data_IF_135520511586
#
_entry.id   IF_135520511586
#
_cell.length_a   1.000
_cell.length_b   1.000
_cell.length_c   1.000
_cell.angle_alpha   90.00
_cell.angle_beta   90.00
_cell.angle_gamma   90.00
#
_symmetry.space_group_name_H-M   'P 1'
#
loop_
_entity.id
_entity.type
_entity.pdbx_description
1 polymer ?
#
# COMPACT_ATOMS: atom_id res chain seq x y z
N UNK A 1 36.38 10.78 68.07
CA UNK A 1 35.98 11.21 66.77
C UNK A 1 35.24 10.61 66.19
N UNK A 2 34.49 11.98 66.33
CA UNK A 2 33.00 11.94 66.06
C UNK A 2 33.00 11.42 64.06
N UNK A 3 31.93 10.62 63.67
CA UNK A 3 31.86 10.62 62.25
C UNK A 3 30.57 10.72 61.93
N UNK A 4 29.86 11.37 61.30
CA UNK A 4 28.53 11.50 60.92
C UNK A 4 28.40 11.04 59.58
N UNK A 5 27.18 10.01 59.78
CA UNK A 5 26.85 9.41 58.31
C UNK A 5 25.77 10.21 57.77
N UNK A 6 25.53 11.37 56.65
CA UNK A 6 24.74 11.65 55.68
C UNK A 6 24.26 11.20 55.35
N UNK A 7 23.03 10.18 54.89
CA UNK A 7 22.40 9.94 54.48
C UNK A 7 21.74 10.68 52.89
N UNK A 8 22.05 11.14 52.14
CA UNK A 8 21.54 11.43 51.00
C UNK A 8 20.55 10.91 50.26
N UNK A 9 18.64 11.06 50.54
CA UNK A 9 18.03 11.01 49.27
C UNK A 9 18.02 11.40 47.98
N UNK A 10 18.03 10.59 47.09
CA UNK A 10 17.50 10.69 46.15
C UNK A 10 16.43 10.50 45.40
N UNK A 11 16.02 11.56 45.73
CA UNK A 11 14.07 11.97 45.16
C UNK A 11 14.01 11.76 43.70
N UNK A 12 13.54 11.29 42.91
CA UNK A 12 13.28 10.65 41.57
C UNK A 12 11.82 11.02 41.30
N UNK A 13 11.83 12.62 40.82
CA UNK A 13 10.43 13.31 39.98
C UNK A 13 10.11 12.38 38.64
N UNK A 14 9.90 11.78 39.31
CA UNK A 14 8.47 11.15 37.71
C UNK A 14 7.96 12.48 37.26
N UNK A 15 8.87 12.57 36.15
CA UNK A 15 7.91 13.46 35.22
C UNK A 15 7.07 13.06 34.42
N UNK A 16 5.89 12.95 34.32
CA UNK A 16 4.82 12.38 33.47
C UNK A 16 4.83 13.60 32.23
N UNK A 17 5.08 13.08 30.92
CA UNK A 17 4.64 13.62 29.86
C UNK A 17 3.28 13.48 29.29
N UNK A 18 2.05 13.58 29.80
CA UNK A 18 0.57 13.65 29.06
C UNK A 18 1.07 13.72 27.38
N UNK A 19 1.27 12.80 26.71
CA UNK A 19 0.74 12.62 24.98
C UNK A 19 -0.59 12.89 25.14
N UNK A 20 -0.47 13.84 23.86
CA UNK A 20 -1.67 14.29 23.08
C UNK A 20 -2.28 13.05 22.93
N UNK A 21 -3.17 12.83 23.06
CA UNK A 21 -4.11 11.90 22.04
C UNK A 21 -4.44 12.41 21.03
N UNK A 22 -3.90 12.07 19.97
CA UNK A 22 -4.16 12.74 18.48
C UNK A 22 -5.48 11.60 17.87
N UNK A 23 -6.95 12.50 18.69
CA UNK A 23 -8.42 12.14 18.36
C UNK A 23 -8.47 12.05 16.67
N UNK A 24 -7.84 11.10 15.73
CA UNK A 24 -8.15 11.29 14.52
C UNK A 24 -9.43 11.29 14.07
N UNK A 25 -10.37 12.11 13.30
CA UNK A 25 -11.55 12.28 12.43
C UNK A 25 -11.61 10.36 11.86
N UNK A 26 -13.15 10.30 12.12
CA UNK A 26 -13.44 9.06 11.34
C UNK A 26 -13.20 8.90 9.55
N UNK A 27 -12.93 8.06 9.00
CA UNK A 27 -12.91 8.77 7.73
C UNK A 27 -14.31 9.44 6.80
N UNK A 28 -14.17 10.20 5.61
CA UNK A 28 -14.94 10.09 5.49
C UNK A 28 -16.51 9.07 4.83
N UNK A 29 -17.68 9.64 5.14
CA UNK A 29 -18.68 8.31 4.64
C UNK A 29 -18.21 7.49 3.45
N UNK A 30 -18.18 6.40 3.50
CA UNK A 30 -17.84 5.33 2.67
C UNK A 30 -18.57 5.70 1.14
N UNK A 31 -17.81 5.93 0.13
CA UNK A 31 -18.45 5.66 -1.37
C UNK A 31 -18.34 4.88 -1.91
N UNK A 32 -20.37 4.96 -1.41
CA UNK A 32 -21.01 3.71 -2.33
C UNK A 32 -20.87 3.18 -3.29
N UNK A 33 -20.79 2.18 -3.66
CA UNK A 33 -20.15 2.01 -5.00
C UNK A 33 -21.27 1.28 -5.75
N UNK A 34 -21.59 1.42 -7.26
CA UNK A 34 -22.75 1.25 -7.40
C UNK A 34 -22.81 0.31 -8.79
N UNK A 35 -21.34 0.00 -8.89
CA UNK A 35 -20.97 -0.86 -9.60
C UNK A 35 -19.86 -1.67 -9.08
N UNK A 36 -19.76 -3.06 -9.72
CA UNK A 36 -18.30 -3.61 -10.08
C UNK A 36 -17.41 -2.93 -9.76
N UNK A 37 -16.09 -2.74 -8.76
CA UNK A 37 -14.48 -1.93 -9.19
C UNK A 37 -13.75 -2.85 -9.57
N UNK A 38 -13.12 -3.13 -10.82
CA UNK A 38 -11.78 -3.33 -11.28
C UNK A 38 -10.42 -3.59 -10.85
N UNK A 39 -9.83 -3.97 -9.84
CA UNK A 39 -8.27 -4.30 -9.44
C UNK A 39 -7.35 -4.97 -10.83
N UNK A 40 -6.73 -4.48 -11.18
CA UNK A 40 -5.10 -4.92 -11.99
C UNK A 40 -4.45 -5.15 -11.19
N UNK A 41 -3.51 -6.05 -11.29
CA UNK A 41 -2.56 -6.32 -10.36
C UNK A 41 -1.11 -6.40 -12.07
N UNK A 42 -0.65 -5.73 -11.42
CA UNK A 42 0.41 -5.79 -12.06
C UNK A 42 1.68 -6.90 -11.79
N UNK A 43 1.61 -7.72 -12.59
CA UNK A 43 2.72 -8.65 -12.34
C UNK A 43 4.25 -8.78 -13.77
N UNK A 44 5.23 -8.60 -12.94
CA UNK A 44 6.53 -8.70 -13.67
C UNK A 44 7.48 -10.15 -13.16
N UNK A 45 8.58 -10.38 -13.72
CA UNK A 45 9.19 -11.27 -13.39
C UNK A 45 9.84 -10.54 -12.08
N UNK A 46 9.97 -11.57 -11.01
CA UNK A 46 10.64 -10.83 -9.45
C UNK A 46 9.41 -10.79 -8.66
N UNK A 47 8.44 -10.38 -9.19
CA UNK A 47 7.08 -9.63 -8.15
C UNK A 47 7.12 -10.37 -6.92
N UNK A 48 7.20 -9.97 -6.10
CA UNK A 48 7.25 -10.77 -4.83
C UNK A 48 5.91 -10.93 -4.27
N UNK A 49 6.21 -11.99 -3.95
CA UNK A 49 4.38 -13.20 -3.29
C UNK A 49 3.58 -12.65 -2.28
N UNK A 50 4.55 -11.72 -1.20
CA UNK A 50 3.57 -11.41 -0.29
C UNK A 50 2.57 -9.91 -0.19
N UNK A 51 2.91 -9.62 -1.31
CA UNK A 51 2.70 -8.09 -1.77
C UNK A 51 1.93 -8.18 -3.11
N UNK A 52 1.79 -9.62 -3.76
CA UNK A 52 0.89 -9.68 -4.56
C UNK A 52 -0.58 -10.16 -3.85
N UNK A 53 0.13 -11.24 -3.55
CA UNK A 53 -1.42 -11.79 -2.44
C UNK A 53 -1.66 -11.13 -1.48
N UNK A 54 -1.30 -10.66 -0.40
CA UNK A 54 -1.92 -10.11 0.15
C UNK A 54 -3.67 -9.17 -0.04
N UNK A 55 -2.74 -7.96 -0.94
CA UNK A 55 -3.91 -7.08 -1.65
C UNK A 55 -5.02 -7.28 -2.22
N UNK A 56 -4.44 -8.78 -3.17
CA UNK A 56 -5.65 -9.76 -4.11
C UNK A 56 -6.55 -10.57 -3.17
N UNK A 57 -5.78 -11.17 -1.72
CA UNK A 57 -7.01 -12.06 -0.98
C UNK A 57 -8.04 -10.75 -0.31
N UNK A 58 -7.48 -10.11 0.23
CA UNK A 58 -8.60 -8.76 0.50
C UNK A 58 -9.45 -8.36 -0.28
N UNK A 59 -8.97 -7.97 -1.31
CA UNK A 59 -10.32 -7.57 -2.94
C UNK A 59 -11.03 -8.58 -2.78
N UNK A 60 -10.38 -10.07 -3.10
CA UNK A 60 -11.84 -10.86 -3.82
C UNK A 60 -12.60 -11.40 -2.39
N UNK A 61 -11.93 -11.15 -1.08
CA UNK A 61 -12.99 -11.75 -0.03
C UNK A 61 -14.33 -10.38 0.13
N UNK A 62 -14.30 -9.48 -1.13
CA UNK A 62 -15.36 -8.48 -1.04
C UNK A 62 -16.54 -9.28 -1.36
N UNK A 63 -15.83 -10.27 -1.87
CA UNK A 63 -17.60 -11.10 -2.60
C UNK A 63 -18.60 -11.57 -1.35
N UNK A 64 -17.72 -11.81 -0.54
CA UNK A 64 -18.58 -12.50 0.86
C UNK A 64 -19.55 -11.26 1.59
N UNK A 65 -19.17 -9.73 1.21
CA UNK A 65 -19.77 -8.83 2.43
C UNK A 65 -20.41 -7.79 1.34
N UNK A 66 -20.19 -8.06 0.36
CA UNK A 66 -20.92 -7.04 -0.73
C UNK A 66 -21.36 -7.38 -1.93
N UNK A 67 -22.53 -6.59 -2.61
CA UNK A 67 -22.81 -7.04 -4.14
C UNK A 67 -21.97 -6.90 -5.18
N UNK A 68 -21.47 -5.65 -4.91
CA UNK A 68 -20.07 -4.83 -5.91
C UNK A 68 -18.74 -5.04 -5.31
N UNK A 69 -18.44 -6.62 -5.58
CA UNK A 69 -17.67 -7.03 -4.78
C UNK A 69 -16.23 -6.69 -6.31
N UNK A 70 -15.06 -6.25 -5.39
CA UNK A 70 -13.95 -6.00 -6.79
C UNK A 70 -13.88 -7.12 -7.48
N UNK A 71 -13.70 -7.05 -8.70
CA UNK A 71 -12.94 -8.06 -9.56
C UNK A 71 -11.96 -7.67 -9.81
N UNK A 72 -10.94 -8.87 -9.43
CA UNK A 72 -9.56 -9.04 -9.64
C UNK A 72 -8.83 -9.73 -11.17
N UNK A 73 -7.72 -9.16 -11.55
CA UNK A 73 -7.37 -9.73 -12.27
C UNK A 73 -5.42 -9.10 -12.44
N UNK A 74 -4.32 -10.17 -13.04
CA UNK A 74 -3.62 -9.94 -12.99
C UNK A 74 -3.06 -9.69 -14.52
N UNK A 75 -2.08 -8.85 -14.75
CA UNK A 75 -1.86 -8.17 -16.03
C UNK A 75 -0.16 -7.53 -15.74
N UNK A 76 0.42 -8.22 -17.19
CA UNK A 76 1.39 -8.10 -17.51
C UNK A 76 2.27 -7.53 -18.74
N UNK A 77 3.48 -7.51 -19.14
CA UNK A 77 3.87 -7.03 -20.78
C UNK A 77 3.27 -8.00 -21.34
N UNK A 78 3.44 -9.44 -21.43
CA UNK A 78 3.31 -10.24 -22.35
C UNK A 78 2.21 -11.71 -20.70
N UNK A 79 1.68 -12.46 -21.88
CA UNK A 79 0.93 -13.76 -21.51
C UNK A 79 1.87 -14.60 -20.92
N UNK A 80 3.06 -14.40 -21.04
CA UNK A 80 3.64 -15.31 -20.69
C UNK A 80 4.15 -15.74 -19.08
N UNK A 81 4.95 -17.10 -19.01
CA UNK A 81 4.68 -17.54 -17.41
C UNK A 81 5.73 -16.55 -16.87
N UNK A 82 5.31 -16.13 -15.74
CA UNK A 82 6.05 -14.70 -14.76
C UNK A 82 6.69 -15.90 -13.61
N UNK A 83 7.73 -15.62 -12.84
CA UNK A 83 8.63 -16.33 -12.15
C UNK A 83 8.62 -15.07 -11.22
N UNK A 84 7.97 -15.66 -9.95
CA UNK A 84 7.99 -14.75 -8.83
C UNK A 84 9.41 -14.82 -7.89
N UNK A 85 9.82 -13.98 -7.20
CA UNK A 85 10.89 -13.91 -6.26
C UNK A 85 11.31 -14.67 -5.56
N UNK A 86 9.98 -15.23 -5.00
CA UNK A 86 10.00 -16.77 -4.20
C UNK A 86 9.95 -17.72 -4.83
N UNK A 87 9.70 -18.06 -6.00
CA UNK A 87 10.07 -19.08 -7.24
C UNK A 87 8.32 -19.17 -7.46
N UNK A 88 7.31 -18.69 -7.37
CA UNK A 88 6.05 -19.54 -8.04
C UNK A 88 6.06 -18.95 -9.48
N UNK A 89 5.22 -19.79 -10.29
CA UNK A 89 5.19 -19.63 -11.28
C UNK A 89 3.79 -19.42 -11.89
N UNK A 90 3.11 -18.23 -12.29
CA UNK A 90 2.26 -17.48 -12.69
C UNK A 90 1.66 -17.45 -14.04
N UNK A 91 0.94 -17.45 -14.62
CA UNK A 91 0.23 -16.93 -15.86
C UNK A 91 -0.92 -16.07 -15.86
N UNK A 92 -0.66 -14.29 -16.44
CA UNK A 92 -0.73 -13.56 -16.06
C UNK A 92 -2.66 -13.58 -16.80
N UNK A 93 -3.59 -12.75 -16.47
CA UNK A 93 -4.84 -12.83 -17.36
C UNK A 93 -4.80 -12.16 -18.01
N UNK A 94 -4.41 -11.07 -18.72
CA UNK A 94 -4.32 -10.55 -19.54
C UNK A 94 -2.82 -9.66 -19.84
N UNK A 95 -2.47 -9.48 -21.44
CA UNK A 95 -1.37 -8.69 -21.87
C UNK A 95 -1.75 -7.53 -21.89
N UNK A 96 -0.67 -6.21 -22.27
CA UNK A 96 -0.60 -4.81 -22.19
C UNK A 96 -1.34 -4.75 -23.86
N UNK A 97 -1.40 -5.56 -24.40
CA UNK A 97 -1.61 -5.49 -25.93
C UNK A 97 -2.96 -6.33 -26.01
N UNK A 98 -3.76 -7.13 -25.01
CA UNK A 98 -4.60 -7.87 -24.89
C UNK A 98 -6.14 -6.61 -24.49
N UNK A 99 -7.32 -6.97 -24.85
CA UNK A 99 -8.48 -6.85 -24.78
C UNK A 99 -8.69 -7.37 -23.10
N UNK A 100 -8.46 -6.08 -22.13
CA UNK A 100 -8.90 -6.58 -20.76
C UNK A 100 -9.67 -5.07 -20.06
N UNK A 101 -10.73 -6.16 -19.15
CA UNK A 101 -11.32 -4.96 -18.29
C UNK A 101 -10.76 -3.53 -18.18
N UNK A 102 -11.31 -2.18 -18.08
CA UNK A 102 -11.19 -1.08 -17.73
C UNK A 102 -11.06 -1.34 -16.67
N UNK A 103 -9.67 -0.32 -15.81
CA UNK A 103 -8.79 -0.28 -14.48
C UNK A 103 -9.57 0.34 -13.39
N UNK A 104 -9.87 0.30 -12.81
CA UNK A 104 -10.49 1.41 -11.68
C UNK A 104 -9.01 1.53 -10.43
N UNK A 105 -8.91 0.10 -10.04
CA UNK A 105 -7.50 0.65 -9.37
C UNK A 105 -6.49 -0.22 -9.75
N UNK A 106 -5.15 0.51 -9.76
CA UNK A 106 -4.12 -0.11 -10.24
C UNK A 106 -3.59 -0.50 -9.02
N UNK A 107 -3.07 -1.44 -9.35
CA UNK A 107 -1.92 -2.49 -7.74
C UNK A 107 -0.52 -2.79 -8.65
N UNK A 108 0.29 -1.78 -7.63
CA UNK A 108 2.01 -2.00 -7.83
C UNK A 108 2.69 -2.69 -6.57
N UNK A 109 2.81 -3.81 -6.58
CA UNK A 109 3.99 -4.98 -5.71
C UNK A 109 5.21 -4.34 -6.16
N UNK A 110 5.82 -4.26 -5.31
CA UNK A 110 7.36 -4.62 -5.69
C UNK A 110 7.65 -5.94 -6.42
N UNK A 111 8.73 -5.70 -7.49
CA UNK A 111 9.45 -6.43 -7.94
C UNK A 111 10.94 -6.17 -8.09
N UNK A 112 11.60 -7.57 -8.16
CA UNK A 112 13.45 -7.85 -8.29
C UNK A 112 14.00 -6.41 -8.39
N UNK A 113 13.65 -6.38 -9.55
CA UNK A 113 14.32 -4.61 -10.56
C UNK A 113 13.35 -3.54 -10.28
N UNK A 114 12.18 -3.40 -8.95
CA UNK A 114 11.30 -2.13 -9.49
C UNK A 114 12.70 -1.03 -8.82
N UNK A 115 13.62 -0.78 -8.51
CA UNK A 115 14.44 0.48 -8.38
C UNK A 115 15.87 0.67 -9.24
N UNK A 116 15.81 -0.47 -10.66
CA UNK A 116 17.03 -0.27 -11.39
C UNK A 116 15.71 -0.85 -13.00
N UNK A 117 16.33 -1.55 -14.00
CA UNK A 117 15.93 -1.96 -15.09
C UNK A 117 14.05 -2.17 -15.62
N UNK A 118 13.30 -1.84 -14.23
CA UNK A 118 12.16 -2.00 -14.49
C UNK A 118 11.68 -0.16 -14.61
N UNK A 119 12.59 0.51 -14.30
CA UNK A 119 12.81 2.00 -14.18
C UNK A 119 12.89 2.51 -15.77
N UNK A 120 13.62 1.87 -16.44
CA UNK A 120 13.79 2.01 -17.58
C UNK A 120 13.51 1.39 -18.78
N UNK A 121 12.61 0.44 -18.11
CA UNK A 121 11.37 -0.15 -19.15
C UNK A 121 10.29 0.91 -19.99
N UNK A 122 10.36 1.45 -20.91
CA UNK A 122 9.48 2.15 -21.58
C UNK A 122 8.12 1.45 -21.53
N UNK A 123 7.94 0.46 -22.08
CA UNK A 123 6.35 -0.20 -22.39
C UNK A 123 6.26 -0.18 -20.73
N UNK A 124 6.68 -0.76 -19.75
CA UNK A 124 5.87 -0.70 -18.44
C UNK A 124 5.44 0.08 -17.78
N UNK A 125 6.43 1.34 -17.83
CA UNK A 125 6.31 2.81 -17.42
C UNK A 125 5.00 3.63 -18.04
N UNK A 126 5.34 2.91 -19.30
CA UNK A 126 3.54 3.76 -20.27
C UNK A 126 2.19 3.16 -20.08
N UNK A 127 2.21 1.96 -19.50
CA UNK A 127 1.23 1.19 -19.19
C UNK A 127 0.74 2.03 -18.03
N UNK A 128 1.91 1.50 -16.62
CA UNK A 128 1.47 2.50 -15.68
C UNK A 128 0.96 3.45 -15.59
N UNK A 129 1.37 4.86 -16.47
CA UNK A 129 1.22 6.28 -16.12
C UNK A 129 -0.48 6.14 -16.78
N UNK A 130 -0.19 5.51 -18.36
CA UNK A 130 -1.78 5.28 -18.83
C UNK A 130 -2.81 4.91 -17.96
N UNK A 131 -2.54 3.56 -17.59
CA UNK A 131 -3.30 3.12 -16.74
C UNK A 131 -3.77 3.54 -15.43
N UNK A 132 -2.65 3.88 -14.82
CA UNK A 132 -2.86 5.03 -13.36
C UNK A 132 -3.85 6.13 -13.74
N UNK A 133 -3.84 7.01 -13.98
CA UNK A 133 -4.09 8.23 -14.72
C UNK A 133 -5.45 7.83 -14.77
N UNK A 134 -5.57 6.86 -15.10
CA UNK A 134 -7.43 6.43 -15.55
C UNK A 134 -8.00 5.95 -14.27
N UNK A 135 -6.96 5.08 -13.69
CA UNK A 135 -7.71 4.41 -12.56
C UNK A 135 -7.96 5.26 -11.23
N UNK A 136 -9.74 5.09 -10.30
CA UNK A 136 -9.77 5.95 -9.33
C UNK A 136 -8.55 5.75 -8.51
N UNK A 137 -7.97 4.80 -8.34
CA UNK A 137 -6.69 4.82 -6.89
C UNK A 137 -5.87 3.97 -7.67
N UNK A 138 -4.90 3.98 -7.26
CA UNK A 138 -3.33 3.96 -7.05
C UNK A 138 -2.83 3.16 -6.16
N UNK A 139 -2.60 1.80 -6.16
CA UNK A 139 -1.66 1.19 -4.83
C UNK A 139 -0.49 0.62 -5.15
N UNK A 140 0.62 1.26 -4.23
CA UNK A 140 1.38 0.45 -4.63
C UNK A 140 2.48 -0.49 -3.39
N UNK A 141 3.51 -0.95 -3.39
CA UNK A 141 3.61 -2.03 -1.79
C UNK A 141 5.38 -1.54 -2.40
N UNK A 142 5.97 -1.89 -1.21
CA UNK A 142 7.46 -1.22 -0.97
C UNK A 142 7.86 -0.16 -1.77
N UNK A 143 8.84 -0.89 -2.96
CA UNK A 143 9.43 -0.14 -3.99
C UNK A 143 8.51 -0.59 -5.61
N UNK A 144 7.41 -0.80 -5.11
CA UNK A 144 6.64 -0.48 -6.12
C UNK A 144 5.89 1.17 -6.81
N UNK A 145 6.78 1.73 -5.45
CA UNK A 145 6.41 2.80 -5.00
C UNK A 145 7.36 3.94 -6.19
N UNK A 146 9.03 2.97 -6.36
CA UNK A 146 9.29 3.66 -7.27
C UNK A 146 8.95 3.97 -8.58
N UNK A 147 8.27 3.00 -9.09
CA UNK A 147 7.56 2.32 -10.40
C UNK A 147 6.47 3.75 -10.58
N UNK A 148 5.63 3.83 -9.99
CA UNK A 148 4.58 4.84 -9.67
C UNK A 148 4.87 6.12 -9.43
N UNK A 149 6.25 6.35 -9.34
CA UNK A 149 7.23 7.37 -8.96
C UNK A 149 7.60 8.06 -10.54
N UNK A 150 8.42 7.55 -11.20
CA UNK A 150 9.18 7.34 -12.37
C UNK A 150 7.89 7.64 -13.41
N UNK A 151 7.14 6.96 -13.48
CA UNK A 151 5.35 6.79 -13.91
C UNK A 151 5.24 8.18 -13.83
N UNK A 152 5.06 9.04 -13.41
CA UNK A 152 4.67 10.39 -12.53
C UNK A 152 2.80 10.25 -11.95
N UNK A 153 3.13 9.42 -11.51
CA UNK A 153 1.91 9.08 -10.02
C UNK A 153 2.22 9.57 -9.17
N UNK A 154 3.17 9.74 -8.58
CA UNK A 154 3.79 10.37 -7.19
C UNK A 154 4.37 11.60 -7.53
N UNK A 155 4.18 12.90 -7.59
CA UNK A 155 5.19 13.82 -8.36
C UNK A 155 5.17 14.81 -7.00
N UNK A 156 4.49 15.63 -6.11
CA UNK A 156 4.11 16.34 -5.01
C UNK A 156 3.51 16.01 -4.45
N UNK A 157 3.80 14.61 -4.01
CA UNK A 157 2.58 13.58 -3.04
C UNK A 157 3.54 13.15 -2.22
N UNK A 158 2.58 13.03 -0.66
CA UNK A 158 2.67 12.18 0.34
C UNK A 158 3.22 10.35 0.08
N UNK A 159 4.00 10.30 0.58
CA UNK A 159 4.43 8.46 -0.14
C UNK A 159 4.84 7.95 1.02
N UNK A 160 5.02 6.87 1.20
CA UNK A 160 5.97 5.71 1.75
C UNK A 160 6.81 4.93 0.99
N UNK A 161 7.72 4.03 0.86
CA UNK A 161 8.06 2.94 0.34
C UNK A 161 8.70 1.94 1.53
N UNK A 162 9.71 0.71 1.38
CA UNK A 162 9.94 -0.22 1.47
C UNK A 162 11.39 0.71 2.95
N UNK A 163 11.28 0.32 4.16
CA UNK A 163 11.82 1.03 5.19
C UNK A 163 13.34 1.25 4.94
N UNK A 164 14.06 0.33 4.19
CA UNK A 164 15.51 -0.20 3.82
C UNK A 164 15.89 1.10 2.65
N UNK A 165 14.88 1.15 1.77
CA UNK A 165 14.76 1.87 0.50
C UNK A 165 14.49 3.53 0.15
N UNK A 166 13.76 4.21 1.91
CA UNK A 166 13.39 5.15 1.92
C UNK A 166 14.56 6.62 1.56
N UNK A 167 16.13 6.24 2.49
CA UNK A 167 16.90 7.56 1.46
C UNK A 167 17.09 7.16 0.07
N UNK A 168 17.04 6.31 0.14
CA UNK A 168 17.16 6.28 -1.82
C UNK A 168 15.97 6.98 -2.64
N UNK A 169 14.96 6.25 -2.23
CA UNK A 169 13.17 7.07 -2.99
C UNK A 169 13.56 8.54 -2.43
N UNK A 170 13.82 9.37 -1.46
CA UNK A 170 14.53 10.56 -1.19
C UNK A 170 15.00 11.50 -2.06
N UNK A 171 16.25 10.56 -2.29
CA UNK A 171 17.34 10.91 -3.50
C UNK A 171 17.13 11.23 -4.51
N UNK A 172 15.91 10.25 -5.33
CA UNK A 172 15.57 10.03 -6.61
C UNK A 172 14.54 10.73 -6.83
N UNK A 173 13.82 11.13 -5.90
CA UNK A 173 12.37 12.26 -6.11
C UNK A 173 12.27 13.21 -5.24
N UNK A 174 13.16 14.39 -5.23
CA UNK A 174 13.50 15.22 -4.09
C UNK A 174 12.02 16.14 -3.96
N UNK A 175 11.39 15.62 -4.66
CA UNK A 175 9.99 16.43 -4.89
C UNK A 175 8.82 15.74 -3.89
N UNK A 176 8.86 14.32 -3.46
CA UNK A 176 8.39 13.58 -2.86
C UNK A 176 8.56 14.13 -1.50
N UNK A 177 6.95 14.18 -0.43
CA UNK A 177 7.13 14.18 0.77
C UNK A 177 6.91 12.52 1.34
N UNK A 178 8.39 12.11 1.45
CA UNK A 178 8.40 10.84 1.65
C UNK A 178 8.09 10.75 3.11
N UNK A 179 7.37 9.87 3.72
CA UNK A 179 7.25 9.29 5.54
C UNK A 179 7.83 8.20 5.48
N UNK A 180 8.72 7.71 6.91
CA UNK A 180 9.00 6.42 7.32
C UNK A 180 8.15 6.20 8.33
N UNK A 181 8.23 5.06 9.14
CA UNK A 181 8.33 4.09 10.29
C UNK A 181 6.14 4.42 10.21
N UNK A 182 5.92 4.15 8.72
CA UNK A 182 4.81 4.41 8.79
C UNK A 182 4.14 2.81 7.65
N UNK A 183 2.75 2.46 8.11
CA UNK A 183 2.68 1.08 7.28
C UNK A 183 2.34 1.50 6.32
N UNK A 184 1.43 3.15 5.67
CA UNK A 184 1.14 2.91 4.37
C UNK A 184 1.05 4.66 4.85
N UNK A 185 0.92 5.25 3.52
CA UNK A 185 0.44 6.78 3.27
C UNK A 185 -0.56 7.07 2.10
N UNK A 186 -1.66 7.62 1.95
CA UNK A 186 -2.78 8.08 0.97
C UNK A 186 -2.99 9.52 1.34
N UNK A 187 -2.33 9.45 -0.53
CA UNK A 187 -2.46 10.91 -0.58
C UNK A 187 -3.20 11.23 -2.12
N UNK A 188 -4.25 11.75 -1.96
CA UNK A 188 -5.02 11.88 -3.60
C UNK A 188 -6.06 10.78 -4.39
N UNK A 189 -5.29 10.29 -4.97
CA UNK A 189 -5.34 8.89 -5.75
C UNK A 189 -4.02 7.68 -5.49
N UNK A 190 -3.14 8.34 -4.70
CA UNK A 190 -2.21 7.17 -4.55
C UNK A 190 -2.27 6.45 -3.10
N UNK A 191 -2.33 5.69 -2.79
CA UNK A 191 -1.74 4.77 -1.76
C UNK A 191 -0.68 4.13 -1.78
N UNK A 192 0.61 4.09 -0.92
CA UNK A 192 1.72 3.99 -0.91
C UNK A 192 1.85 3.03 0.30
N UNK A 193 2.31 1.94 0.36
CA UNK A 193 2.63 0.82 1.63
C UNK A 193 4.06 0.52 1.45
N UNK A 194 4.45 0.60 2.79
CA UNK A 194 5.95 -0.07 3.46
C UNK A 194 6.03 -1.85 2.42
N UNK A 195 5.23 -2.71 2.33
CA UNK A 195 5.10 -3.43 2.13
C UNK A 195 5.08 -4.78 3.14
N UNK A 196 5.81 -6.26 2.02
CA UNK A 196 5.35 -7.06 2.70
C UNK A 196 4.03 -7.43 3.62
N UNK A 197 3.93 -7.92 4.66
CA UNK A 197 2.78 -7.92 5.41
C UNK A 197 2.21 -7.06 6.03
N UNK A 198 2.88 -5.71 5.39
CA UNK A 198 1.96 -4.56 5.16
C UNK A 198 0.92 -4.08 4.15
N UNK A 199 1.24 -4.93 3.22
CA UNK A 199 -0.07 -4.95 2.26
C UNK A 199 -1.06 -5.25 2.70
N UNK A 200 -1.29 -6.00 3.81
CA UNK A 200 -2.60 -5.76 4.62
C UNK A 200 -3.47 -4.90 4.90
N UNK A 201 -2.57 -4.24 5.65
CA UNK A 201 -3.33 -2.95 5.89
C UNK A 201 -3.21 -1.94 5.05
N UNK A 202 -2.94 -1.55 4.01
CA UNK A 202 -3.35 -0.82 2.51
C UNK A 202 -4.31 -1.54 2.24
N UNK A 203 -4.46 -2.68 2.03
CA UNK A 203 -5.80 -3.36 0.97
C UNK A 203 -6.82 -2.97 1.92
N UNK A 204 -6.64 -3.30 3.10
CA UNK A 204 -8.05 -3.20 4.28
C UNK A 204 -8.16 -1.81 4.21
N UNK A 205 -7.43 -0.70 4.30
CA UNK A 205 -7.96 0.26 4.40
C UNK A 205 -8.42 0.77 2.83
N UNK A 206 -7.97 0.66 1.86
CA UNK A 206 -9.09 0.85 0.46
C UNK A 206 -10.30 0.39 0.73
N UNK A 207 -10.24 -1.39 1.05
CA UNK A 207 -11.76 -1.47 1.42
C UNK A 207 -12.84 -0.95 2.39
N UNK A 208 -12.24 0.03 3.53
CA UNK A 208 -12.95 0.78 4.18
C UNK A 208 -13.05 1.66 3.47
N UNK A 209 -12.24 2.58 2.90
CA UNK A 209 -12.75 3.50 2.47
C UNK A 209 -13.94 3.68 1.37
N UNK A 210 -13.71 2.28 0.17
CA UNK A 210 -14.72 2.25 -1.26
C UNK A 210 -16.01 1.29 -0.01
N UNK A 211 -16.06 0.56 0.47
CA UNK A 211 -17.08 -0.43 1.29
C UNK A 211 -17.50 -0.25 2.70
N UNK A 212 -16.94 0.73 3.43
CA UNK A 212 -16.93 0.68 4.66
C UNK A 212 -16.93 -0.02 5.86
N UNK A 213 -16.07 0.27 6.91
CA UNK A 213 -16.00 -0.10 8.01
C UNK A 213 -16.47 -1.66 8.48
N UNK A 214 -17.77 -1.86 8.25
CA UNK A 214 -18.68 -2.89 8.13
C UNK A 214 -18.12 -4.23 7.59
N UNK A 215 -17.69 -4.10 5.98
CA UNK A 215 -17.02 -4.83 5.05
C UNK A 215 -15.75 -4.86 5.73
N UNK A 216 -14.65 -4.02 5.76
CA UNK A 216 -13.37 -4.22 6.18
C UNK A 216 -13.26 -4.59 7.47
N UNK A 217 -14.00 -5.01 8.23
CA UNK A 217 -14.30 -5.51 9.73
C UNK A 217 -14.03 -6.81 9.40
N UNK A 218 -15.12 -7.20 8.69
CA UNK A 218 -15.34 -8.50 7.94
C UNK A 218 -14.34 -9.17 7.40
N UNK A 219 -14.00 -8.82 6.33
CA UNK A 219 -12.96 -9.67 5.92
C UNK A 219 -11.89 -9.78 7.00
N UNK A 220 -11.55 -8.64 7.57
CA UNK A 220 -10.19 -8.70 8.73
C UNK A 220 -10.59 -9.55 9.70
N UNK A 221 -11.56 -10.23 9.69
CA UNK A 221 -11.70 -11.29 10.65
C UNK A 221 -11.95 -12.58 10.37
N UNK A 222 -12.42 -12.51 8.84
CA UNK A 222 -12.09 -13.79 8.20
C UNK A 222 -10.74 -14.07 7.89
N UNK A 223 -10.03 -13.07 7.36
CA UNK A 223 -8.62 -13.53 7.55
C UNK A 223 -7.24 -13.26 8.89
N UNK A 224 -8.29 -13.21 9.94
CA UNK A 224 -7.37 -13.64 11.24
C UNK A 224 -6.69 -12.39 10.99
N UNK A 225 -6.98 -10.80 10.72
CA UNK A 225 -5.52 -9.89 10.69
C UNK A 225 -6.81 -8.76 12.10
N UNK A 226 -5.61 -8.35 13.02
CA UNK A 226 -5.98 -6.57 13.51
C UNK A 226 -6.42 -5.80 13.13
N UNK A 227 -7.30 -5.13 12.48
CA UNK A 227 -7.34 -3.93 11.67
C UNK A 227 -8.30 -3.05 12.53
N UNK A 228 -7.56 -1.71 12.08
CA UNK A 228 -8.30 -0.80 13.51
C UNK A 228 -7.59 0.92 12.27
N UNK A 229 -8.20 1.60 11.44
CA UNK A 229 -7.89 3.05 10.73
C UNK A 229 -7.45 3.66 11.55
N UNK A 230 -8.15 4.05 12.81
CA UNK A 230 -7.43 5.15 13.46
C UNK A 230 -6.46 4.98 14.14
N UNK A 231 -5.25 3.90 13.48
CA UNK A 231 -3.98 3.81 14.01
C UNK A 231 -3.30 3.98 13.11
N UNK A 232 -3.80 4.23 11.85
CA UNK A 232 -3.07 4.72 10.65
C UNK A 232 -2.87 6.55 10.80
N UNK A 233 -1.39 7.19 10.23
CA UNK A 233 -1.06 8.21 10.90
C UNK A 233 -1.38 8.83 9.64
N UNK A 234 -1.25 8.73 8.03
CA UNK A 234 -1.17 9.80 7.44
C UNK A 234 -2.23 9.02 6.31
N UNK A 235 -3.33 9.22 6.33
CA UNK A 235 -4.46 8.82 5.53
C UNK A 235 -5.58 10.55 4.93
N UNK A 236 -5.58 10.49 4.20
CA UNK A 236 -6.67 11.17 3.82
C UNK A 236 -8.61 11.13 4.46
N UNK A 237 -8.70 12.28 5.38
CA UNK A 237 -9.89 12.01 6.44
C UNK A 237 -10.71 12.53 5.43
#
# INVERSE_FOLDING_TARGET
>A
MRILLMSLIFGWVFSCQEGEKETKTPLASPIQQTKPLRAAFLVVDGVYNSELIAPMDVFQHTRFHTSNAIEVFTIAPKRDTITTFEGLKLIPDYGFEDHYPAIDILVVPSAEHSMDTDLENETLLTFVALSGKQALYTLSLCDGAFVLAEAKLLDTYECTTFPGDIAKFKRAYPKLKVHENVSFVHDRRAITSAGGAKSYDAALYMVELLYGKEVADGIAKGLVIEWNVSQVKHIQT
#
